data_IF_528497965833
#
_entry.id   IF_528497965833
#
_cell.length_a   1.000
_cell.length_b   1.000
_cell.length_c   1.000
_cell.angle_alpha   90.00
_cell.angle_beta   90.00
_cell.angle_gamma   90.00
#
_symmetry.space_group_name_H-M   'P 1'
#
loop_
_entity.id
_entity.type
_entity.pdbx_description
1 polymer ?
#
# COMPACT_ATOMS: atom_id res chain seq x y z
N UNK A 1 -0.03 -17.35 8.43
CA UNK A 1 0.96 -16.03 7.63
C UNK A 1 0.37 -15.51 8.78
N UNK A 2 0.98 -14.56 9.41
CA UNK A 2 0.47 -13.40 10.86
C UNK A 2 0.40 -11.76 9.41
N UNK A 3 -1.12 -11.46 9.66
CA UNK A 3 -1.10 -10.41 9.50
C UNK A 3 -0.42 -9.17 10.20
N UNK A 4 0.08 -8.24 10.09
CA UNK A 4 0.55 -7.38 10.65
C UNK A 4 -0.50 -6.17 10.38
N UNK A 5 -1.58 -6.23 11.50
CA UNK A 5 -2.36 -4.71 11.48
C UNK A 5 -1.79 -3.80 12.32
N UNK A 6 -1.14 -2.84 11.71
CA UNK A 6 -1.15 -1.35 12.01
C UNK A 6 -2.56 -0.73 11.65
N UNK A 7 -2.67 0.14 12.50
CA UNK A 7 -4.02 0.56 12.44
C UNK A 7 -3.40 2.24 11.51
N UNK A 8 -2.30 2.53 11.86
CA UNK A 8 -2.17 3.54 11.54
C UNK A 8 -1.65 3.62 9.71
N UNK A 9 -2.16 4.31 8.52
CA UNK A 9 -1.75 4.42 7.32
C UNK A 9 -1.00 5.20 7.02
N UNK A 10 -0.05 5.30 6.07
CA UNK A 10 0.33 7.02 5.22
C UNK A 10 0.66 6.78 3.67
N UNK A 11 0.32 8.22 3.08
CA UNK A 11 -0.14 8.21 2.20
C UNK A 11 1.31 8.88 1.97
N UNK A 12 2.09 9.15 1.14
CA UNK A 12 3.04 10.23 0.15
C UNK A 12 3.07 10.15 -1.47
N UNK A 13 3.62 11.03 -2.57
CA UNK A 13 3.41 11.29 -3.64
C UNK A 13 5.35 10.97 -4.23
N UNK A 14 5.24 9.95 -5.53
CA UNK A 14 6.54 9.88 -5.93
C UNK A 14 6.33 10.38 -7.55
N UNK A 15 6.45 11.68 -8.09
CA UNK A 15 6.20 12.08 -9.30
C UNK A 15 4.91 12.02 -9.34
N UNK A 16 3.97 12.40 -8.86
CA UNK A 16 2.37 11.97 -8.94
C UNK A 16 1.66 10.60 -8.41
N UNK A 17 2.85 9.55 -8.54
CA UNK A 17 2.43 8.17 -8.14
C UNK A 17 2.33 8.05 -6.83
N UNK A 18 0.85 7.94 -6.28
CA UNK A 18 0.82 7.62 -4.70
C UNK A 18 1.11 6.08 -4.17
N UNK A 19 2.05 6.49 -3.05
CA UNK A 19 2.67 5.50 -2.53
C UNK A 19 2.12 5.60 -0.81
N UNK A 20 1.01 4.26 -0.74
CA UNK A 20 0.26 4.20 0.19
C UNK A 20 0.87 2.63 1.22
N UNK A 21 0.68 2.68 2.48
CA UNK A 21 0.90 1.48 2.96
C UNK A 21 1.19 1.93 4.81
N UNK A 22 1.15 0.54 5.39
CA UNK A 22 1.16 0.86 7.16
C UNK A 22 2.29 1.80 7.75
N UNK A 23 1.69 2.39 8.09
CA UNK A 23 2.62 3.36 9.12
C UNK A 23 3.30 1.93 10.29
N UNK A 24 4.92 1.60 10.25
CA UNK A 24 5.31 0.78 11.45
C UNK A 24 6.07 1.30 12.30
N UNK A 25 6.10 0.46 13.58
CA UNK A 25 6.93 1.22 14.78
C UNK A 25 8.12 2.05 13.90
N UNK A 26 9.11 1.12 13.84
CA UNK A 26 10.71 0.50 12.86
C UNK A 26 11.02 0.46 11.68
N UNK A 27 11.88 0.73 10.98
CA UNK A 27 12.46 0.38 10.00
C UNK A 27 12.50 -1.09 9.18
N UNK A 28 12.86 -1.48 10.79
CA UNK A 28 13.00 -3.52 10.39
C UNK A 28 11.53 -3.88 10.38
N UNK A 29 10.30 -3.51 11.14
CA UNK A 29 9.17 -3.86 10.67
C UNK A 29 8.30 -3.45 8.70
N UNK A 30 8.89 -2.36 9.01
CA UNK A 30 8.71 -1.57 7.62
C UNK A 30 9.06 -2.77 6.25
N UNK A 31 10.66 -3.04 6.85
CA UNK A 31 11.34 -3.66 5.71
C UNK A 31 10.74 -5.17 5.83
N UNK A 32 10.63 -5.59 6.49
CA UNK A 32 9.57 -6.94 7.01
C UNK A 32 8.36 -6.92 5.92
N UNK A 33 7.20 -6.26 6.14
CA UNK A 33 5.97 -5.99 5.42
C UNK A 33 6.63 -5.63 3.72
N UNK A 34 7.51 -4.88 3.42
CA UNK A 34 7.45 -4.31 2.70
C UNK A 34 8.15 -5.44 1.45
N UNK A 35 9.21 -6.17 2.01
CA UNK A 35 9.77 -7.73 1.35
C UNK A 35 8.56 -8.54 1.21
N UNK A 36 7.68 -8.54 1.92
CA UNK A 36 6.42 -9.42 2.17
C UNK A 36 5.64 -9.19 0.86
N UNK A 37 5.20 -8.08 0.78
CA UNK A 37 4.68 -7.57 -0.75
C UNK A 37 5.45 -8.12 -1.50
N UNK A 38 6.87 -7.47 -2.01
CA UNK A 38 7.54 -7.80 -2.68
C UNK A 38 7.36 -9.36 -3.83
N UNK A 39 7.55 -10.25 -2.27
CA UNK A 39 7.46 -11.65 -2.43
C UNK A 39 6.01 -12.14 -3.14
N UNK A 40 5.33 -11.31 -2.90
CA UNK A 40 3.81 -12.23 -3.16
C UNK A 40 3.54 -11.51 -4.38
N UNK A 41 3.76 -10.16 -4.85
CA UNK A 41 3.67 -9.55 -6.54
C UNK A 41 5.10 -10.27 -7.07
N UNK A 42 5.94 -10.60 -6.67
CA UNK A 42 6.86 -11.57 -7.67
C UNK A 42 6.19 -13.27 -7.75
N UNK A 43 5.83 -13.38 -7.13
CA UNK A 43 4.73 -14.63 -7.18
C UNK A 43 3.22 -14.56 -8.37
N UNK A 44 2.95 -13.42 -7.97
CA UNK A 44 1.90 -12.94 -8.69
C UNK A 44 2.31 -12.77 -10.23
N UNK A 45 3.50 -12.38 -10.63
CA UNK A 45 3.90 -12.18 -11.99
C UNK A 45 4.38 -13.27 -12.51
N UNK A 46 4.80 -14.02 -11.52
CA UNK A 46 5.14 -15.81 -12.51
C UNK A 46 4.17 -16.94 -13.08
N UNK A 47 2.74 -16.18 -12.03
CA UNK A 47 1.89 -17.40 -12.69
C UNK A 47 1.28 -17.17 -13.85
N UNK A 48 1.96 -16.10 -14.98
CA UNK A 48 1.17 -16.44 -16.54
C UNK A 48 0.16 -16.14 -16.60
N UNK A 49 -0.80 -15.61 -16.25
CA UNK A 49 -2.08 -15.21 -16.64
C UNK A 49 -2.46 -13.69 -17.33
N UNK A 50 -2.37 -13.32 -18.60
CA UNK A 50 -2.47 -12.41 -19.12
C UNK A 50 -3.09 -10.89 -18.15
N UNK A 51 -3.62 -11.15 -17.14
CA UNK A 51 -4.57 -9.74 -16.58
C UNK A 51 -3.28 -9.63 -15.30
N UNK A 52 -2.60 -9.80 -14.70
CA UNK A 52 -1.99 -8.80 -13.57
C UNK A 52 -2.18 -7.51 -12.76
N UNK A 53 -3.41 -7.65 -13.34
CA UNK A 53 -4.34 -6.19 -12.81
C UNK A 53 -4.82 -6.41 -11.06
N UNK A 54 -4.23 -5.78 -10.41
CA UNK A 54 -4.68 -5.66 -8.92
C UNK A 54 -6.20 -4.89 -9.04
N UNK A 55 -7.00 -5.49 -8.12
CA UNK A 55 -8.42 -4.61 -7.90
C UNK A 55 -8.23 -3.60 -6.85
N UNK A 56 -8.60 -2.81 -6.66
CA UNK A 56 -9.13 -2.14 -5.34
C UNK A 56 -10.30 -1.87 -4.81
N UNK A 57 -10.61 -1.86 -3.45
CA UNK A 57 -11.97 -1.57 -3.39
C UNK A 57 -11.87 -1.05 -1.82
N UNK A 58 -12.54 -0.10 -1.83
CA UNK A 58 -13.10 0.83 -0.88
C UNK A 58 -14.12 0.74 0.28
N UNK A 59 -13.72 0.42 1.59
CA UNK A 59 -15.47 -0.04 2.41
C UNK A 59 -15.32 1.29 3.48
N UNK A 60 -16.51 1.60 3.44
CA UNK A 60 -16.72 2.62 4.51
C UNK A 60 -17.03 1.88 6.13
N UNK A 61 -16.55 2.17 6.91
CA UNK A 61 -16.29 1.89 8.17
C UNK A 61 -17.54 2.38 9.07
N UNK A 62 -17.79 1.73 10.26
CA UNK A 62 -19.20 2.77 10.82
C UNK A 62 -18.81 4.05 11.73
N UNK A 63 -17.60 4.00 11.86
CA UNK A 63 -17.18 5.46 12.35
C UNK A 63 -16.79 6.82 11.48
N UNK A 64 -16.82 6.43 9.73
CA UNK A 64 -17.01 7.81 8.83
C UNK A 64 -15.68 7.59 8.07
N UNK A 65 -14.47 6.51 8.70
CA UNK A 65 -13.38 5.89 7.91
C UNK A 65 -13.50 4.88 6.91
N UNK A 66 -12.22 4.39 6.06
CA UNK A 66 -12.48 3.69 4.95
C UNK A 66 -11.37 3.02 5.44
N UNK A 67 -11.72 1.68 4.87
CA UNK A 67 -10.69 0.08 4.50
C UNK A 67 -10.66 0.07 2.90
N UNK A 68 -9.02 0.36 2.48
CA UNK A 68 -9.09 0.00 1.39
C UNK A 68 -8.04 -1.47 1.44
N UNK A 69 -9.03 -2.38 0.78
CA UNK A 69 -8.52 -3.70 0.04
C UNK A 69 -7.50 -3.68 -1.41
N UNK A 70 -6.35 -4.32 -1.07
CA UNK A 70 -5.83 -4.43 -2.61
C UNK A 70 -5.84 -5.95 -2.94
N UNK A 71 -6.39 -6.25 -3.98
CA UNK A 71 -6.18 -8.08 -4.42
C UNK A 71 -5.78 -8.36 -5.72
N UNK A 72 -4.65 -9.18 -5.65
CA UNK A 72 -4.53 -9.45 -7.22
C UNK A 72 -5.24 -11.04 -7.80
N UNK A 73 -4.97 -11.30 -8.57
CA UNK A 73 -5.73 -12.35 -9.08
C UNK A 73 -5.74 -13.55 -8.18
N UNK A 74 -6.97 -14.24 -7.55
CA UNK A 74 -7.27 -15.20 -6.84
C UNK A 74 -6.00 -15.02 -5.13
N UNK A 75 -5.72 -13.48 -4.74
CA UNK A 75 -5.02 -14.06 -3.56
C UNK A 75 -5.13 -11.98 -3.05
N UNK A 76 -5.77 -12.02 -1.69
CA UNK A 76 -5.79 -11.00 -1.27
C UNK A 76 -4.03 -10.42 -0.96
N UNK A 77 -3.47 -8.86 -1.36
CA UNK A 77 -2.04 -8.69 -1.03
C UNK A 77 -2.30 -7.92 0.44
N UNK A 78 -3.15 -6.56 0.58
CA UNK A 78 -3.17 -6.01 1.53
C UNK A 78 -4.48 -5.24 1.96
N UNK A 79 -4.99 -5.02 3.30
CA UNK A 79 -6.01 -4.56 3.36
C UNK A 79 -5.74 -3.42 4.56
N UNK A 80 -5.51 -1.98 4.21
CA UNK A 80 -4.85 -0.80 4.74
C UNK A 80 -6.32 -0.42 5.45
N UNK A 81 -6.52 -0.74 6.87
CA UNK A 81 -7.74 0.20 7.55
C UNK A 81 -7.57 1.62 7.75
N UNK A 82 -9.21 2.44 8.53
CA UNK A 82 -8.50 3.63 8.95
C UNK A 82 -8.48 4.92 7.93
N UNK A 83 -8.45 4.17 7.07
CA UNK A 83 -8.21 5.82 6.16
C UNK A 83 -8.93 7.00 6.09
N UNK A 84 -8.81 8.29 6.88
CA UNK A 84 -9.46 9.34 6.62
C UNK A 84 -10.16 9.57 5.38
N UNK A 85 -12.00 10.73 4.81
CA UNK A 85 -11.70 10.90 3.70
C UNK A 85 -11.30 11.57 3.01
N UNK A 86 -9.90 12.30 3.48
CA UNK A 86 -9.29 13.86 2.79
C UNK A 86 -8.21 12.48 2.51
N UNK A 87 -7.66 11.60 3.30
CA UNK A 87 -6.54 10.30 2.59
C UNK A 87 -6.87 9.57 1.35
N UNK A 88 -8.36 9.31 1.29
CA UNK A 88 -8.80 8.51 0.85
C UNK A 88 -9.55 8.88 -0.79
N UNK A 89 -9.35 10.81 -0.78
CA UNK A 89 -9.81 11.21 -2.16
C UNK A 89 -8.27 11.88 -2.57
N UNK A 90 -7.02 12.27 -1.76
CA UNK A 90 -6.13 12.36 -2.14
C UNK A 90 -5.28 11.02 -2.68
N UNK A 91 -6.00 9.67 -2.44
CA UNK A 91 -5.37 8.74 -3.07
C UNK A 91 -5.74 8.65 -4.71
N UNK A 92 -7.30 8.49 -4.52
CA UNK A 92 -8.05 8.19 -5.90
C UNK A 92 -7.41 9.54 -6.98
N UNK A 93 -7.41 10.57 -6.23
CA UNK A 93 -6.80 11.54 -7.31
C UNK A 93 -5.23 11.45 -7.70
N UNK A 94 -4.57 10.53 -7.07
CA UNK A 94 -3.33 10.21 -7.46
C UNK A 94 -3.31 8.76 -8.45
N UNK A 95 -4.54 8.06 -8.78
CA UNK A 95 -4.86 6.77 -9.03
C UNK A 95 -5.40 6.97 -10.92
N UNK A 96 -5.10 8.28 -10.95
CA UNK A 96 -5.55 8.99 -12.55
C UNK A 96 -4.66 8.07 -13.54
N UNK A 97 -3.71 7.44 -13.22
CA UNK A 97 -2.88 7.25 -13.74
C UNK A 97 -2.83 5.36 -13.82
N UNK A 98 -3.96 5.04 -13.02
CA UNK A 98 -4.32 3.47 -12.70
C UNK A 98 -3.08 2.66 -12.29
N UNK A 99 -2.43 3.91 -11.74
CA UNK A 99 -0.58 3.03 -10.84
C UNK A 99 -0.48 3.50 -9.23
N UNK A 100 0.06 2.73 -8.75
CA UNK A 100 0.26 3.59 -7.32
C UNK A 100 1.48 2.58 -6.83
N UNK A 101 2.03 3.09 -5.50
CA UNK A 101 3.03 1.95 -4.98
C UNK A 101 2.65 1.32 -3.86
N UNK A 102 2.11 -0.04 -3.63
CA UNK A 102 2.61 -0.03 -2.38
C UNK A 102 3.90 -0.74 -1.66
N UNK A 103 3.63 -0.05 -0.34
CA UNK A 103 5.24 -0.18 0.70
C UNK A 103 4.74 0.17 1.95
N UNK A 104 5.44 0.49 2.53
CA UNK A 104 5.44 0.68 4.28
C UNK A 104 6.08 1.52 4.60
N UNK A 105 6.17 2.57 5.58
CA UNK A 105 6.45 4.02 6.25
C UNK A 105 6.90 3.64 7.53
N UNK A 106 7.72 4.15 8.55
CA UNK A 106 8.60 4.10 9.87
C UNK A 106 8.27 5.91 10.39
N UNK A 107 8.38 5.28 11.21
CA UNK A 107 8.99 7.44 12.10
C UNK A 107 10.57 6.83 12.55
N UNK A 108 11.50 7.63 11.90
CA UNK A 108 12.38 7.75 12.30
C UNK A 108 12.62 8.42 13.41
N UNK A 109 13.74 8.30 14.49
CA UNK A 109 14.31 8.45 15.87
C UNK A 109 13.74 10.10 16.32
N UNK A 110 14.59 10.98 15.23
CA UNK A 110 13.73 12.19 14.88
C UNK A 110 12.23 12.47 14.89
N UNK A 111 11.49 11.65 14.27
CA UNK A 111 10.11 12.24 14.57
C UNK A 111 9.71 12.06 13.35
N UNK A 112 10.57 12.07 12.54
CA UNK A 112 10.31 12.33 10.52
C UNK A 112 9.81 10.81 10.06
N UNK A 113 8.70 10.95 9.48
CA UNK A 113 7.94 10.04 8.38
C UNK A 113 8.84 9.54 7.36
N UNK A 114 9.34 8.51 7.48
CA UNK A 114 10.22 7.78 6.54
C UNK A 114 8.99 6.82 5.59
N UNK A 115 9.18 6.88 4.25
CA UNK A 115 8.76 6.17 2.86
C UNK A 115 10.22 5.19 2.73
N UNK A 116 9.55 3.82 3.01
CA UNK A 116 10.73 2.85 2.34
C UNK A 116 10.31 2.71 0.77
N UNK A 117 9.80 3.45 0.07
CA UNK A 117 9.77 3.78 -1.16
C UNK A 117 10.76 4.53 -1.95
N UNK A 118 10.84 5.80 -1.19
CA UNK A 118 11.53 6.87 -1.24
C UNK A 118 13.24 7.31 -0.53
N UNK A 119 12.87 6.19 0.44
CA UNK A 119 14.55 5.88 1.60
C UNK A 119 15.46 4.81 0.85
N UNK A 120 14.84 4.35 0.44
CA UNK A 120 15.27 2.49 0.13
C UNK A 120 14.93 2.31 -1.45
N UNK A 121 14.55 2.82 -2.03
CA UNK A 121 13.70 2.17 -3.27
C UNK A 121 12.79 1.22 -3.15
N UNK A 122 12.22 0.70 -1.85
CA UNK A 122 11.17 -0.50 -1.54
C UNK A 122 10.45 -0.23 -1.28
N UNK A 123 9.20 -0.87 -2.82
CA UNK A 123 8.17 -0.71 -3.14
C UNK A 123 7.79 -1.58 -4.11
N UNK A 124 6.75 -1.75 -4.55
CA UNK A 124 5.45 -2.09 -5.21
C UNK A 124 4.60 -1.75 -6.12
N UNK A 125 4.96 -1.40 -7.03
CA UNK A 125 4.42 -0.62 -8.22
C UNK A 125 3.23 -1.75 -8.33
N UNK A 126 2.15 -1.25 -8.36
CA UNK A 126 0.75 -2.19 -9.09
C UNK A 126 -0.13 -1.23 -9.59
N UNK A 127 -0.78 -1.94 -10.88
CA UNK A 127 -1.54 -1.21 -12.07
C UNK A 127 -3.06 -1.79 -11.86
N UNK A 128 -3.99 -0.94 -11.15
CA UNK A 128 -5.11 -0.80 -11.04
C UNK A 128 -5.78 -0.28 -12.04
N UNK A 129 -6.23 -0.80 -13.26
CA UNK A 129 -7.44 0.02 -14.37
C UNK A 129 -9.08 -0.12 -13.53
N UNK A 130 -9.22 1.19 -13.41
CA UNK A 130 -10.86 1.32 -12.24
C UNK A 130 -11.57 0.60 -13.14
#
# INVERSE_FOLDING_TARGET
MKSYHTDDVALTFLNDIPAIGPLLPCKEDALKVTRSYLRLIDKLAREKKDHQRCSLRFIKQKDGRFTLVVRGPGMAIETLSNLDELMLQRFKRGLKGNMFILTSFFNEPDGTLACLALAEGMGAVLYSPG
#
